data_IF_873056500375
#
_entry.id   IF_873056500375
#
_cell.length_a   1.000
_cell.length_b   1.000
_cell.length_c   1.000
_cell.angle_alpha   90.00
_cell.angle_beta   90.00
_cell.angle_gamma   90.00
#
_symmetry.space_group_name_H-M   'P 1'
#
loop_
_entity.id
_entity.type
_entity.pdbx_description
1 polymer ?
#
# COMPACT_ATOMS: atom_id res chain seq x y z
N UNK A 1 11.70 -15.20 0.10
CA UNK A 1 12.78 -14.37 0.13
C UNK A 1 11.94 -13.36 0.74
N UNK A 2 12.06 -12.95 2.21
CA UNK A 2 10.47 -12.06 2.79
C UNK A 2 10.05 -10.55 2.64
N UNK A 3 9.51 -10.55 2.11
CA UNK A 3 8.63 -8.61 2.39
C UNK A 3 9.14 -8.55 4.00
N UNK A 4 10.03 -6.87 3.49
CA UNK A 4 10.49 -6.64 5.18
C UNK A 4 9.44 -5.50 5.49
N UNK A 5 7.87 -5.80 5.68
CA UNK A 5 6.99 -5.13 6.14
C UNK A 5 6.46 -5.16 7.18
N UNK A 6 6.84 -4.35 8.68
CA UNK A 6 6.79 -4.45 9.76
C UNK A 6 5.53 -4.53 10.04
N UNK A 7 4.39 -5.51 10.93
CA UNK A 7 3.41 -5.35 11.44
C UNK A 7 3.72 -5.31 12.52
N UNK A 8 3.70 -3.51 13.24
CA UNK A 8 3.48 -3.00 14.38
C UNK A 8 2.13 -2.71 15.27
N UNK A 9 2.36 -1.57 14.69
CA UNK A 9 0.58 -0.78 15.12
C UNK A 9 -0.32 -1.25 14.85
N UNK A 10 -1.70 -1.24 15.66
CA UNK A 10 -2.97 -1.93 15.36
C UNK A 10 -4.07 -0.99 16.01
N UNK A 11 -5.08 -0.52 15.23
CA UNK A 11 -5.58 0.61 15.26
C UNK A 11 -7.05 -0.32 15.83
N UNK A 12 -7.15 -1.77 14.87
CA UNK A 12 -8.41 -2.54 15.85
C UNK A 12 -7.76 -3.88 16.73
N UNK A 13 -6.89 -3.53 17.21
CA UNK A 13 -6.60 -4.50 18.93
C UNK A 13 -5.12 -4.39 19.29
N UNK A 14 -4.47 -5.03 19.88
CA UNK A 14 -3.47 -5.18 20.22
C UNK A 14 -1.99 -4.88 19.47
N UNK A 15 -1.24 -3.79 19.58
CA UNK A 15 0.01 -3.76 19.35
C UNK A 15 1.19 -4.93 19.33
N UNK A 16 0.75 -5.89 19.06
CA UNK A 16 1.63 -6.86 18.53
C UNK A 16 1.96 -7.19 16.69
N UNK A 17 2.72 -8.07 16.95
CA UNK A 17 3.05 -8.50 14.89
C UNK A 17 2.24 -9.92 15.19
N UNK A 18 1.66 -10.90 16.33
CA UNK A 18 1.44 -12.13 16.25
C UNK A 18 0.00 -12.06 16.02
N UNK A 19 0.12 -13.46 15.35
CA UNK A 19 -1.81 -13.76 14.35
C UNK A 19 -2.39 -12.55 13.57
N UNK A 20 -0.77 -11.95 13.21
CA UNK A 20 -1.73 -10.84 12.23
C UNK A 20 -0.67 -11.09 11.20
N UNK A 21 -0.95 -10.15 9.65
CA UNK A 21 -0.11 -9.85 8.81
C UNK A 21 -0.68 -9.09 7.76
N UNK A 22 -0.09 -8.51 6.47
CA UNK A 22 -0.20 -8.03 5.35
C UNK A 22 -0.87 -8.42 4.68
N UNK A 23 -2.09 -7.23 4.24
CA UNK A 23 -3.44 -8.48 3.18
C UNK A 23 -2.78 -7.90 1.58
N UNK A 24 -2.23 -6.48 2.05
CA UNK A 24 -2.13 -6.25 0.74
C UNK A 24 -1.16 -5.20 0.39
N UNK A 25 -0.14 -5.05 -0.26
CA UNK A 25 0.57 -3.49 -0.52
C UNK A 25 0.88 -3.54 -2.29
N UNK A 26 0.99 -2.45 -2.05
CA UNK A 26 1.56 -1.49 -4.16
C UNK A 26 2.68 -0.63 -3.80
N UNK A 27 3.30 -0.47 -4.67
CA UNK A 27 4.51 -0.14 -4.57
C UNK A 27 4.67 0.74 -5.39
N UNK A 28 5.26 2.24 -5.03
CA UNK A 28 5.78 3.28 -6.30
C UNK A 28 6.88 3.28 -6.82
N UNK A 29 6.78 3.61 -8.36
CA UNK A 29 8.26 3.17 -8.96
C UNK A 29 8.53 5.12 -8.99
N UNK A 30 9.17 5.43 -7.62
CA UNK A 30 9.49 6.82 -7.69
C UNK A 30 10.61 7.13 -9.20
N UNK A 31 11.59 6.62 -9.81
CA UNK A 31 12.56 7.12 -10.39
C UNK A 31 11.31 7.56 -12.10
N UNK A 32 10.32 6.64 -12.00
CA UNK A 32 9.32 7.10 -13.52
C UNK A 32 8.43 7.83 -12.87
N UNK A 33 8.48 8.21 -12.16
CA UNK A 33 7.86 9.52 -11.13
C UNK A 33 8.36 10.69 -11.78
N UNK A 34 9.68 10.70 -11.29
CA UNK A 34 10.50 11.69 -11.72
C UNK A 34 10.76 11.82 -12.95
N UNK A 35 10.65 11.21 -13.66
CA UNK A 35 11.36 11.19 -15.30
C UNK A 35 10.14 11.91 -16.18
N UNK A 36 8.91 11.59 -15.51
CA UNK A 36 7.43 12.08 -16.14
C UNK A 36 7.76 13.32 -15.51
N UNK A 37 8.10 13.69 -14.51
CA UNK A 37 8.05 15.07 -13.91
C UNK A 37 8.71 16.07 -14.71
N UNK A 38 9.79 15.48 -15.29
CA UNK A 38 11.28 16.03 -15.77
C UNK A 38 10.58 16.20 -17.08
N UNK A 39 10.15 15.68 -17.91
CA UNK A 39 9.89 15.80 -19.33
C UNK A 39 8.65 16.64 -19.39
N UNK A 40 7.58 16.46 -18.11
CA UNK A 40 6.45 17.72 -18.35
C UNK A 40 6.87 18.92 -17.94
N UNK A 41 7.74 19.64 -17.23
CA UNK A 41 8.36 20.24 -16.66
C UNK A 41 9.55 21.05 -17.45
N UNK A 42 10.10 19.99 -18.78
CA UNK A 42 10.86 20.74 -20.08
C UNK A 42 9.65 21.14 -20.92
N UNK A 43 8.53 20.81 -21.10
CA UNK A 43 7.40 21.04 -22.11
C UNK A 43 6.44 22.41 -21.41
N UNK A 44 6.50 22.72 -20.40
CA UNK A 44 6.26 23.75 -19.86
C UNK A 44 6.68 24.94 -19.70
N UNK A 45 8.54 24.95 -19.42
CA UNK A 45 9.17 26.05 -19.60
C UNK A 45 9.73 26.68 -20.94
N UNK A 46 9.42 27.49 -21.41
CA UNK A 46 9.43 27.80 -22.45
C UNK A 46 10.83 28.86 -22.11
N UNK A 47 11.04 29.29 -21.68
CA UNK A 47 12.52 30.12 -21.42
C UNK A 47 13.67 29.23 -21.59
N UNK A 48 13.41 28.02 -21.46
CA UNK A 48 14.42 26.41 -21.06
C UNK A 48 15.95 26.98 -20.08
N UNK A 49 15.42 27.98 -19.43
CA UNK A 49 16.45 28.03 -18.20
C UNK A 49 16.35 26.65 -17.25
N UNK A 50 17.73 26.41 -17.25
CA UNK A 50 18.37 24.57 -16.39
C UNK A 50 17.21 25.13 -15.17
N UNK A 51 17.50 25.93 -14.01
CA UNK A 51 16.95 26.41 -12.47
C UNK A 51 15.59 26.34 -12.59
N UNK A 52 14.51 27.18 -13.90
CA UNK A 52 13.52 26.76 -13.45
C UNK A 52 12.48 25.79 -14.02
N UNK A 53 13.30 25.01 -14.63
CA UNK A 53 12.76 23.38 -15.33
C UNK A 53 13.14 22.74 -14.02
N UNK A 54 14.04 22.78 -13.32
CA UNK A 54 14.31 21.55 -12.19
C UNK A 54 13.36 22.14 -11.13
N UNK A 55 12.93 23.25 -10.33
CA UNK A 55 12.24 23.63 -9.89
C UNK A 55 10.62 23.41 -10.11
N UNK A 56 10.41 23.45 -11.73
CA UNK A 56 8.87 22.49 -11.63
C UNK A 56 9.48 21.57 -11.61
N UNK A 57 10.16 20.94 -12.04
CA UNK A 57 10.35 19.36 -12.00
C UNK A 57 9.91 18.61 -10.96
N UNK A 58 10.74 19.42 -9.73
CA UNK A 58 10.63 18.76 -8.09
C UNK A 58 9.01 19.28 -8.08
N UNK A 59 8.52 20.01 -7.95
CA UNK A 59 7.14 20.32 -7.98
C UNK A 59 6.01 19.53 -8.30
N UNK A 60 6.29 19.29 -9.83
CA UNK A 60 5.46 18.27 -10.21
C UNK A 60 5.69 16.74 -9.90
N UNK A 61 7.17 16.93 -9.54
CA UNK A 61 7.34 15.37 -9.19
C UNK A 61 6.30 14.98 -7.74
N UNK A 62 7.05 16.24 -6.36
CA UNK A 62 6.26 16.16 -5.25
C UNK A 62 4.78 15.66 -5.49
N UNK A 63 3.82 16.54 -6.05
CA UNK A 63 2.56 16.50 -6.47
C UNK A 63 2.38 15.04 -7.11
N UNK A 64 2.97 14.50 -7.79
CA UNK A 64 2.43 12.87 -8.74
C UNK A 64 2.88 11.84 -7.44
N UNK A 65 4.15 12.12 -6.88
CA UNK A 65 3.92 11.43 -5.42
C UNK A 65 2.50 11.40 -4.27
N UNK A 66 2.10 12.49 -3.94
CA UNK A 66 0.89 12.10 -3.49
C UNK A 66 -0.61 12.05 -4.32
N UNK A 67 -0.50 12.37 -5.11
CA UNK A 67 -1.97 11.83 -6.10
C UNK A 67 -1.54 10.38 -6.21
N UNK A 68 -0.50 9.81 -6.55
CA UNK A 68 -0.42 7.94 -6.78
C UNK A 68 -0.34 7.67 -5.57
N UNK A 69 0.46 8.43 -4.49
CA UNK A 69 -0.21 7.94 -3.01
C UNK A 69 -1.07 7.92 -2.65
N UNK A 70 -2.33 8.47 -2.91
CA UNK A 70 -3.85 8.91 -2.59
C UNK A 70 -4.29 7.62 -3.39
N UNK A 71 -4.16 7.22 -4.66
CA UNK A 71 -4.92 6.43 -5.44
C UNK A 71 -4.17 5.12 -4.45
N UNK A 72 -3.21 4.66 -4.60
CA UNK A 72 -2.77 3.32 -4.11
C UNK A 72 -3.69 3.42 -2.73
N UNK A 73 -3.91 4.17 -1.68
CA UNK A 73 -4.82 4.12 -0.73
C UNK A 73 -6.11 3.85 -1.07
N UNK A 74 -6.52 4.22 -1.95
CA UNK A 74 -7.93 4.26 -2.55
C UNK A 74 -8.31 2.40 -2.80
N UNK A 75 -7.28 2.14 -3.84
CA UNK A 75 -7.26 1.17 -4.51
C UNK A 75 -7.09 -0.32 -3.21
N UNK A 76 -6.03 -0.29 -2.63
CA UNK A 76 -6.17 -0.69 -1.28
C UNK A 76 -6.87 -1.00 -0.40
N UNK A 77 -7.74 0.25 -0.26
CA UNK A 77 -9.22 0.15 0.64
C UNK A 77 -9.96 -0.77 -0.27
N UNK A 78 -10.05 0.04 -1.41
CA UNK A 78 -11.37 -1.01 -2.28
C UNK A 78 -10.65 -2.51 -1.87
N UNK A 79 -9.83 -2.87 -2.36
CA UNK A 79 -9.24 -4.26 -2.42
C UNK A 79 -9.20 -4.92 -0.75
N UNK A 80 -9.17 -4.56 0.13
CA UNK A 80 -9.50 -5.12 1.37
C UNK A 80 -11.14 -5.28 1.72
N UNK A 81 -11.52 -3.98 0.92
CA UNK A 81 -13.41 -4.23 1.10
C UNK A 81 -13.92 -5.57 0.45
N UNK A 82 -13.16 -5.94 -0.69
CA UNK A 82 -13.60 -7.10 -1.61
C UNK A 82 -12.70 -7.70 -0.52
N UNK A 83 -11.71 -8.35 0.13
CA UNK A 83 -11.17 -9.20 0.95
C UNK A 83 -12.14 -9.73 1.80
N UNK A 84 -12.61 -8.63 2.76
CA UNK A 84 -13.20 -9.11 3.96
C UNK A 84 -14.97 -9.82 3.43
N UNK A 85 -15.22 -9.82 2.22
CA UNK A 85 -16.63 -10.62 2.02
C UNK A 85 -16.56 -12.09 1.62
N UNK A 86 -14.82 -12.23 1.74
CA UNK A 86 -14.92 -14.25 1.60
C UNK A 86 -14.90 -14.80 2.51
N UNK A 87 -15.12 -16.36 2.60
CA UNK A 87 -15.15 -17.37 3.95
C UNK A 87 -14.51 -17.95 4.16
N UNK A 88 -14.64 -18.32 5.71
CA UNK A 88 -13.52 -18.72 6.17
C UNK A 88 -12.78 -19.61 5.77
N UNK A 89 -14.01 -20.94 4.71
CA UNK A 89 -13.29 -22.16 4.21
C UNK A 89 -12.81 -21.99 3.00
N UNK A 90 -12.47 -20.84 2.68
CA UNK A 90 -11.76 -20.46 1.13
C UNK A 90 -10.50 -20.32 1.70
N UNK A 91 -10.11 -20.10 3.32
CA UNK A 91 -8.80 -19.88 4.17
C UNK A 91 -8.50 -20.88 5.13
N UNK A 92 -9.03 -22.09 4.44
CA UNK A 92 -8.60 -23.29 5.74
C UNK A 92 -7.46 -23.25 6.80
N UNK A 93 -6.35 -23.15 6.11
CA UNK A 93 -4.99 -23.22 6.59
C UNK A 93 -4.80 -21.58 8.09
N UNK A 94 -5.50 -20.54 7.22
CA UNK A 94 -5.25 -19.50 7.83
C UNK A 94 -6.42 -19.57 8.98
N UNK A 95 -7.15 -20.06 9.26
CA UNK A 95 -8.29 -19.68 9.70
C UNK A 95 -8.64 -20.44 10.94
N UNK A 96 -8.06 -22.04 10.12
CA UNK A 96 -8.12 -23.55 10.69
C UNK A 96 -7.12 -23.45 12.12
N UNK A 97 -5.78 -22.70 11.93
CA UNK A 97 -4.48 -23.32 12.68
C UNK A 97 -4.08 -21.93 13.09
N UNK A 98 -5.00 -21.11 14.22
CA UNK A 98 -4.67 -19.95 14.66
C UNK A 98 -3.62 -19.13 14.00
N UNK A 99 -3.23 -18.96 12.95
CA UNK A 99 -2.59 -18.29 12.10
C UNK A 99 -2.64 -16.91 12.13
N UNK A 100 -4.53 -16.77 12.24
CA UNK A 100 -4.89 -15.07 12.37
C UNK A 100 -5.17 -15.42 13.06
N UNK A 101 -5.30 -14.39 14.15
CA UNK A 101 -5.92 -14.31 15.39
C UNK A 101 -7.40 -14.14 15.35
N UNK A 102 -8.11 -14.91 15.94
CA UNK A 102 -9.82 -15.17 16.04
C UNK A 102 -10.21 -15.87 15.16
N UNK A 103 -9.39 -16.35 13.72
CA UNK A 103 -9.74 -17.06 12.46
C UNK A 103 -10.37 -18.38 13.63
N UNK A 104 -10.06 -18.76 14.44
CA UNK A 104 -9.99 -20.01 15.07
C UNK A 104 -11.68 -20.21 15.19
N UNK A 105 -12.50 -19.08 15.65
CA UNK A 105 -13.87 -18.79 16.08
C UNK A 105 -14.82 -18.50 14.85
N UNK A 106 -14.67 -18.64 13.92
CA UNK A 106 -15.21 -18.26 12.66
C UNK A 106 -15.12 -19.59 12.17
N UNK A 107 -17.35 -19.79 11.78
CA UNK A 107 -17.51 -21.18 10.61
C UNK A 107 -17.16 -21.06 9.33
N UNK A 108 -16.95 -22.15 9.07
CA UNK A 108 -16.84 -22.32 7.77
C UNK A 108 -17.59 -21.10 6.64
N UNK A 109 -18.71 -21.13 6.56
CA UNK A 109 -19.08 -20.17 5.98
C UNK A 109 -19.20 -18.59 6.63
N UNK A 110 -18.75 -18.60 7.58
CA UNK A 110 -18.53 -16.73 8.49
C UNK A 110 -18.08 -15.64 7.08
N UNK A 111 -17.99 -14.71 6.99
CA UNK A 111 -17.07 -13.78 6.37
C UNK A 111 -15.57 -13.35 6.83
N UNK A 112 -14.56 -13.71 6.43
CA UNK A 112 -13.37 -12.82 7.51
C UNK A 112 -13.07 -12.15 7.43
N UNK A 113 -14.05 -10.93 7.29
CA UNK A 113 -14.00 -9.17 7.15
C UNK A 113 -13.44 -8.98 8.85
N UNK A 114 -14.18 -9.47 9.84
CA UNK A 114 -13.41 -9.09 11.45
C UNK A 114 -12.16 -9.56 11.77
N UNK A 115 -11.51 -10.51 11.20
CA UNK A 115 -10.02 -10.98 11.34
C UNK A 115 -9.36 -10.40 10.58
N UNK A 116 -9.95 -10.13 9.30
CA UNK A 116 -8.93 -9.30 8.68
C UNK A 116 -8.93 -7.64 8.92
N UNK A 117 -9.59 -6.99 10.10
CA UNK A 117 -9.45 -5.81 10.23
C UNK A 117 -8.38 -5.62 11.29
N UNK A 118 -7.34 -6.93 11.70
CA UNK A 118 -6.38 -6.86 12.56
C UNK A 118 -5.01 -6.70 11.40
N UNK A 119 -5.48 -7.00 10.11
CA UNK A 119 -3.95 -7.49 9.13
C UNK A 119 -3.76 -5.39 8.40
N UNK A 120 -2.78 -5.29 7.93
CA UNK A 120 -2.07 -4.10 7.41
C UNK A 120 -2.05 -3.87 5.99
N UNK A 121 -2.40 -2.48 5.33
CA UNK A 121 -1.88 -2.39 4.24
C UNK A 121 -0.98 -1.43 3.92
N UNK A 122 -0.40 -1.69 2.86
CA UNK A 122 1.23 -1.21 2.90
C UNK A 122 1.21 -0.31 1.74
N UNK A 123 2.05 1.02 1.91
CA UNK A 123 2.02 2.00 0.22
C UNK A 123 3.73 2.24 0.36
N UNK A 124 4.86 1.28 -0.66
CA UNK A 124 5.93 0.89 -0.88
C UNK A 124 6.56 2.09 -1.72
N UNK A 125 7.81 2.10 -1.70
CA UNK A 125 8.52 2.82 -3.03
C UNK A 125 9.96 2.10 -3.72
N UNK A 126 10.23 2.08 -4.58
CA UNK A 126 11.30 2.13 -5.08
C UNK A 126 11.77 2.71 -5.94
N UNK A 127 13.68 2.57 -5.45
CA UNK A 127 14.11 3.85 -6.47
C UNK A 127 14.64 5.16 -5.92
N UNK A 128 14.05 5.10 -4.50
CA UNK A 128 14.09 6.98 -4.27
C UNK A 128 15.41 7.36 -3.70
N UNK A 129 16.63 6.44 -4.19
CA UNK A 129 17.85 6.90 -4.61
C UNK A 129 18.21 7.36 -5.83
N UNK A 130 17.50 7.28 -6.72
CA UNK A 130 17.61 7.78 -7.93
C UNK A 130 16.20 8.46 -8.31
N UNK A 131 15.77 9.33 -7.93
CA UNK A 131 14.40 9.78 -8.03
C UNK A 131 14.83 11.46 -8.02
#
# INVERSE_FOLDING_TARGET
MGCRTRVYENVAGEKTSLGRGNLSFTTMNMPRLAIEARIKAESMEESGKKEAIERTAKELFIQSVHQTAELIAEQLYSRYQYQRTALARQFPFMMGNDVWKGGEKLAPNDQVGDVLRQGTLGIGFIGGHNA
#
